data_IF_611137087135
#
_entry.id   IF_611137087135
#
_cell.length_a   1.000
_cell.length_b   1.000
_cell.length_c   1.000
_cell.angle_alpha   90.00
_cell.angle_beta   90.00
_cell.angle_gamma   90.00
#
_symmetry.space_group_name_H-M   'P 1'
#
loop_
_entity.id
_entity.type
_entity.pdbx_description
1 polymer ?
#
# COMPACT_ATOMS: atom_id res chain seq x y z
N UNK A 1 5.44 2.70 4.50
CA UNK A 1 4.17 3.46 3.73
C UNK A 1 3.34 3.22 4.55
N UNK A 2 3.07 3.72 5.52
CA UNK A 2 2.16 4.10 7.00
C UNK A 2 0.79 4.13 6.37
N UNK A 3 -0.32 3.41 6.49
CA UNK A 3 -1.80 3.78 6.80
C UNK A 3 -1.76 4.92 8.13
N UNK A 4 -1.85 6.27 7.44
CA UNK A 4 -2.68 7.31 8.57
C UNK A 4 -4.21 7.29 9.22
N UNK A 5 -3.66 7.50 10.68
CA UNK A 5 -5.26 7.44 11.50
C UNK A 5 -5.65 8.81 11.03
N UNK A 6 -7.04 8.96 11.26
CA UNK A 6 -7.12 9.97 11.67
C UNK A 6 -8.27 10.56 13.26
N UNK A 7 -7.11 9.57 13.79
CA UNK A 7 -7.78 9.63 15.60
C UNK A 7 -9.08 9.80 15.81
N UNK A 8 -10.23 9.98 14.89
CA UNK A 8 -11.41 10.13 15.35
C UNK A 8 -12.11 8.48 15.47
N UNK A 9 -12.11 8.29 16.89
CA UNK A 9 -13.30 7.21 17.04
C UNK A 9 -15.00 7.45 16.67
N UNK A 10 -15.26 7.18 15.51
CA UNK A 10 -16.52 7.47 15.14
C UNK A 10 -16.87 5.73 15.01
N UNK A 11 -17.88 5.52 16.12
CA UNK A 11 -19.09 4.55 16.17
C UNK A 11 -18.96 3.30 15.86
N UNK A 12 -19.09 2.02 16.63
CA UNK A 12 -19.38 0.90 16.27
C UNK A 12 -20.45 0.73 14.91
N UNK A 13 -19.78 0.24 13.73
CA UNK A 13 -20.86 0.20 12.41
C UNK A 13 -20.57 -1.60 12.50
N UNK A 14 -22.15 -1.65 13.56
CA UNK A 14 -22.36 -3.54 13.42
C UNK A 14 -22.89 -2.93 12.04
N UNK A 15 -22.41 -2.97 10.46
CA UNK A 15 -23.10 -3.60 9.60
C UNK A 15 -22.66 -5.17 8.68
N UNK A 16 -23.98 -6.23 8.76
CA UNK A 16 -24.01 -7.43 8.34
C UNK A 16 -24.02 -7.43 6.64
N UNK A 17 -24.42 -6.28 5.86
CA UNK A 17 -24.18 -5.98 4.97
C UNK A 17 -23.67 -4.95 4.20
N UNK A 18 -22.77 -5.04 3.66
CA UNK A 18 -22.01 -3.73 2.65
C UNK A 18 -22.25 -2.46 2.84
N UNK A 19 -22.29 -1.55 2.98
CA UNK A 19 -22.44 -0.60 2.57
C UNK A 19 -22.85 -0.09 1.04
N UNK A 20 -24.00 0.44 0.81
CA UNK A 20 -24.49 0.50 -0.61
C UNK A 20 -23.17 1.74 -1.18
N UNK A 21 -23.07 1.15 -2.39
CA UNK A 21 -21.66 1.93 -3.61
C UNK A 21 -22.23 3.02 -3.63
N UNK A 22 -22.94 3.88 -2.35
CA UNK A 22 -22.71 5.05 -2.92
C UNK A 22 -21.26 5.81 -2.68
N UNK A 23 -20.96 6.50 -3.54
CA UNK A 23 -19.68 7.06 -3.54
C UNK A 23 -19.50 7.48 -2.75
N UNK A 24 -19.76 7.31 -0.79
CA UNK A 24 -19.35 7.80 0.11
C UNK A 24 -18.44 8.77 -0.44
N UNK A 25 -17.82 9.97 -0.35
CA UNK A 25 -17.30 11.30 -1.45
C UNK A 25 -15.97 10.69 -0.73
N UNK A 26 -15.11 10.10 -1.98
CA UNK A 26 -13.95 9.63 -1.59
C UNK A 26 -13.39 11.09 -1.75
N UNK A 27 -13.22 11.73 -0.81
CA UNK A 27 -12.24 13.07 -1.14
C UNK A 27 -11.10 13.08 -2.25
N UNK A 28 -11.00 13.69 -2.86
CA UNK A 28 -10.42 13.26 -4.40
C UNK A 28 -8.63 14.01 -3.36
N UNK A 29 -8.60 13.61 -1.97
CA UNK A 29 -7.37 14.10 -1.45
C UNK A 29 -7.20 12.86 -0.64
N UNK A 30 -7.90 11.57 -0.57
CA UNK A 30 -7.51 10.60 0.73
C UNK A 30 -8.49 9.02 -0.34
N UNK A 31 -7.91 7.80 -0.30
CA UNK A 31 -8.08 6.90 -0.25
C UNK A 31 -8.24 5.96 1.40
N UNK A 32 -9.29 5.72 1.49
CA UNK A 32 -9.67 5.12 2.72
C UNK A 32 -9.89 3.41 2.20
N UNK A 33 -8.89 2.72 3.76
CA UNK A 33 -9.00 1.69 3.17
C UNK A 33 -9.58 0.58 4.54
N UNK A 34 -10.09 -0.35 4.28
CA UNK A 34 -11.02 -1.26 4.79
C UNK A 34 -10.66 -2.53 4.49
N UNK A 35 -10.78 -3.56 5.46
CA UNK A 35 -10.66 -5.03 5.62
C UNK A 35 -11.90 -5.72 5.07
N UNK A 36 -11.85 -5.98 3.99
CA UNK A 36 -12.73 -6.44 3.10
C UNK A 36 -14.00 -8.05 3.86
N UNK A 37 -13.73 -8.48 4.85
CA UNK A 37 -14.03 -9.44 5.49
C UNK A 37 -15.28 -9.14 6.41
N UNK A 38 -15.09 -7.70 6.99
CA UNK A 38 -15.90 -7.52 7.97
C UNK A 38 -15.90 -5.74 8.07
N UNK A 39 -15.46 -5.44 6.87
CA UNK A 39 -15.81 -3.76 6.52
C UNK A 39 -14.95 -2.98 7.78
N UNK A 40 -14.05 -3.51 8.40
CA UNK A 40 -13.03 -2.86 9.66
C UNK A 40 -12.02 -2.03 8.90
N UNK A 41 -12.53 -0.60 9.22
CA UNK A 41 -11.36 0.55 8.75
C UNK A 41 -10.16 0.57 9.01
N UNK A 42 -9.46 0.53 8.59
CA UNK A 42 -7.62 0.21 8.62
C UNK A 42 -6.96 1.79 8.67
N UNK A 43 -7.76 3.06 8.47
CA UNK A 43 -7.22 4.33 8.28
C UNK A 43 -7.60 4.59 6.42
N UNK A 44 -5.75 5.55 6.18
CA UNK A 44 -6.15 5.64 4.90
C UNK A 44 -4.87 6.32 4.21
N UNK A 45 -4.80 6.35 2.88
CA UNK A 45 -3.85 6.81 2.27
C UNK A 45 -4.02 7.85 1.52
N UNK A 46 -3.42 8.97 1.48
CA UNK A 46 -3.68 9.94 0.60
C UNK A 46 -3.34 9.94 -1.20
N UNK A 47 -4.66 10.92 -1.47
CA UNK A 47 -4.42 10.38 -3.29
C UNK A 47 -3.37 11.13 -3.36
N UNK A 48 -2.26 11.00 -4.24
CA UNK A 48 -1.09 11.66 -4.28
C UNK A 48 -1.74 12.70 -5.84
N UNK A 49 -1.25 13.77 -5.88
CA UNK A 49 -1.04 14.65 -6.92
C UNK A 49 0.11 14.40 -8.00
N UNK A 50 -0.47 14.46 -9.33
CA UNK A 50 0.26 14.42 -10.87
C UNK A 50 2.20 14.45 -10.18
N UNK A 51 2.07 15.92 -9.37
CA UNK A 51 3.89 16.22 -9.31
C UNK A 51 4.55 15.05 -8.18
N UNK A 52 3.50 15.03 -7.11
CA UNK A 52 3.75 13.99 -6.33
C UNK A 52 4.42 12.68 -6.75
N UNK A 53 3.48 12.39 -7.94
CA UNK A 53 4.13 11.19 -8.64
C UNK A 53 4.98 11.07 -8.90
N UNK A 54 5.12 12.38 -9.77
CA UNK A 54 6.62 12.32 -10.46
C UNK A 54 7.95 12.47 -9.99
N UNK A 55 7.62 13.48 -8.67
CA UNK A 55 8.82 13.74 -7.41
C UNK A 55 8.98 11.90 -7.16
N UNK A 56 8.25 11.46 -7.07
CA UNK A 56 8.40 9.71 -6.33
C UNK A 56 9.07 9.38 -6.90
N UNK A 57 8.79 8.88 -8.88
CA UNK A 57 9.68 8.37 -9.40
C UNK A 57 10.46 8.59 -9.91
N UNK A 58 11.17 9.80 -9.76
CA UNK A 58 12.69 10.52 -10.67
C UNK A 58 13.50 9.75 -9.60
N UNK A 59 13.70 9.61 -8.39
CA UNK A 59 14.80 8.65 -7.46
C UNK A 59 14.64 7.12 -8.70
N UNK A 60 13.62 6.56 -8.86
CA UNK A 60 13.45 5.35 -9.44
C UNK A 60 14.06 5.78 -11.19
N UNK A 61 13.53 6.29 -11.68
CA UNK A 61 14.15 6.63 -12.85
C UNK A 61 15.53 6.90 -13.24
N UNK A 62 16.08 7.49 -11.83
CA UNK A 62 17.93 7.54 -12.00
C UNK A 62 18.31 6.47 -11.52
N UNK A 63 17.92 5.23 -10.49
CA UNK A 63 18.61 4.33 -10.22
C UNK A 63 18.45 2.96 -11.35
N UNK A 64 17.16 3.30 -12.51
CA UNK A 64 16.81 2.33 -13.37
C UNK A 64 18.32 2.32 -14.27
N UNK A 65 18.54 3.18 -14.76
CA UNK A 65 19.99 3.34 -15.44
C UNK A 65 21.07 2.74 -14.92
N UNK A 66 21.59 2.71 -13.75
CA UNK A 66 22.43 1.86 -13.18
C UNK A 66 22.18 0.21 -13.51
N UNK A 67 20.96 -0.05 -12.68
CA UNK A 67 20.38 -1.34 -12.68
C UNK A 67 20.11 -1.92 -13.91
N UNK A 68 19.66 -1.36 -15.14
CA UNK A 68 19.70 -1.81 -16.48
C UNK A 68 20.76 -2.77 -16.55
N UNK A 69 22.11 -2.25 -16.13
CA UNK A 69 23.47 -2.74 -16.72
C UNK A 69 23.68 -3.94 -15.84
N UNK A 70 22.71 -4.44 -14.53
CA UNK A 70 23.27 -5.51 -13.97
C UNK A 70 23.08 -6.83 -14.60
N UNK A 71 23.85 -7.45 -14.41
CA UNK A 71 24.38 -9.13 -14.78
C UNK A 71 22.73 -9.90 -14.59
N UNK A 72 22.38 -10.97 -15.33
CA UNK A 72 21.21 -11.62 -15.29
C UNK A 72 21.32 -12.59 -13.71
N UNK A 73 23.00 -12.88 -13.30
CA UNK A 73 23.47 -13.39 -12.16
C UNK A 73 23.13 -12.59 -10.89
N UNK A 74 23.50 -11.33 -10.89
CA UNK A 74 23.16 -10.10 -10.28
C UNK A 74 21.58 -9.92 -9.69
N UNK A 75 20.34 -9.86 -10.64
CA UNK A 75 19.22 -9.83 -10.72
C UNK A 75 18.43 -11.07 -10.03
N UNK A 76 19.34 -11.97 -10.21
CA UNK A 76 18.48 -13.27 -9.96
C UNK A 76 18.91 -13.60 -8.30
N UNK A 77 20.30 -13.13 -7.81
CA UNK A 77 20.43 -13.22 -6.74
C UNK A 77 19.97 -12.19 -5.91
N UNK A 78 19.22 -10.84 -6.35
CA UNK A 78 18.48 -9.92 -5.60
C UNK A 78 17.01 -10.57 -5.69
N UNK A 79 16.21 -11.55 -6.45
CA UNK A 79 15.36 -11.81 -6.24
C UNK A 79 15.40 -12.42 -5.45
N UNK A 80 16.07 -13.45 -5.06
CA UNK A 80 16.36 -14.96 -4.17
C UNK A 80 16.60 -14.35 -2.75
N UNK A 81 17.27 -13.08 -2.69
CA UNK A 81 17.40 -11.91 -0.84
C UNK A 81 15.88 -11.94 -0.82
N UNK A 82 15.37 -11.05 -1.69
CA UNK A 82 13.73 -10.98 -1.64
C UNK A 82 13.02 -11.91 -1.03
N UNK A 83 12.70 -12.64 -2.05
CA UNK A 83 12.29 -13.93 -1.81
C UNK A 83 12.54 -14.58 0.08
N UNK A 84 13.63 -14.83 0.10
CA UNK A 84 14.20 -15.19 1.50
C UNK A 84 13.46 -14.47 2.56
N UNK A 85 14.09 -12.86 2.61
CA UNK A 85 13.23 -12.08 3.25
C UNK A 85 11.42 -12.47 3.52
N UNK A 86 10.86 -12.16 2.39
CA UNK A 86 9.34 -12.68 2.69
C UNK A 86 8.96 -13.96 3.26
N UNK A 87 9.55 -15.08 2.92
CA UNK A 87 9.18 -16.42 3.79
C UNK A 87 9.55 -15.94 5.02
N UNK A 88 10.92 -15.54 5.19
CA UNK A 88 11.00 -15.68 6.89
C UNK A 88 10.26 -14.54 8.16
N UNK A 89 9.34 -14.00 6.98
CA UNK A 89 8.71 -12.28 7.76
C UNK A 89 7.30 -12.93 7.70
N UNK A 90 6.76 -14.05 6.35
CA UNK A 90 5.28 -14.29 5.82
C UNK A 90 4.32 -13.97 7.24
N UNK A 91 4.62 -14.17 8.25
CA UNK A 91 3.74 -14.40 9.68
C UNK A 91 3.63 -12.82 9.71
N UNK A 92 4.34 -12.39 9.37
CA UNK A 92 3.91 -10.62 9.66
C UNK A 92 3.25 -10.11 8.86
N UNK A 93 3.61 -10.67 7.50
CA UNK A 93 3.04 -10.39 6.87
C UNK A 93 1.23 -10.59 6.14
N UNK A 94 1.33 -11.38 6.58
CA UNK A 94 -0.32 -12.24 6.58
C UNK A 94 -0.53 -11.45 7.81
N UNK A 95 -0.58 -11.16 8.94
CA UNK A 95 -1.37 -10.74 9.71
C UNK A 95 -2.33 -9.13 9.73
N UNK A 96 -1.33 -8.62 8.25
CA UNK A 96 -1.62 -7.10 7.46
C UNK A 96 -2.45 -7.33 6.51
N UNK A 97 -3.02 -8.63 5.59
CA UNK A 97 -3.60 -8.83 4.34
C UNK A 97 -5.23 -9.19 4.68
#
# INVERSE_FOLDING_TARGET
MAVLDDGNQSQENSFIYGPPRERTAQSETKVQCYEPAIMKYLGYYPALTPDEVKERVAPARKAQKSWANSSFKQRHLFLRIILKYIIEHQDLISEFS
#
